data_IF_449501436899
#
_entry.id   IF_449501436899
#
_cell.length_a   1.000
_cell.length_b   1.000
_cell.length_c   1.000
_cell.angle_alpha   90.00
_cell.angle_beta   90.00
_cell.angle_gamma   90.00
#
_symmetry.space_group_name_H-M   'P 1'
#
loop_
_entity.id
_entity.type
_entity.pdbx_description
1 polymer ?
#
# COMPACT_ATOMS: atom_id res chain seq x y z
N UNK A 1 -19.36 7.99 -44.88
CA UNK A 1 -18.51 6.66 -45.14
C UNK A 1 -18.40 5.76 -43.65
N UNK A 2 -19.62 4.74 -43.95
CA UNK A 2 -19.49 3.85 -42.62
C UNK A 2 -18.52 3.10 -42.48
N UNK A 3 -17.23 3.11 -41.34
CA UNK A 3 -17.04 1.81 -40.86
C UNK A 3 -17.29 1.61 -39.57
N UNK A 4 -17.95 0.70 -39.01
CA UNK A 4 -17.69 -0.94 -39.15
C UNK A 4 -16.41 -1.44 -38.27
N UNK A 5 -16.81 -1.40 -36.91
CA UNK A 5 -16.56 -1.55 -35.88
C UNK A 5 -16.79 -2.83 -34.67
N UNK A 6 -17.40 -4.28 -35.22
CA UNK A 6 -17.29 -5.56 -34.84
C UNK A 6 -17.41 -5.13 -33.11
N UNK A 7 -18.69 -5.67 -32.83
CA UNK A 7 -19.48 -6.21 -31.63
C UNK A 7 -18.72 -7.77 -31.26
N UNK A 8 -17.78 -7.33 -30.22
CA UNK A 8 -16.84 -8.62 -29.75
C UNK A 8 -18.13 -9.09 -28.65
N UNK A 9 -18.57 -10.70 -29.04
CA UNK A 9 -19.33 -11.38 -28.55
C UNK A 9 -18.67 -11.65 -27.35
N UNK A 10 -19.82 -11.69 -25.87
CA UNK A 10 -19.50 -12.09 -24.75
C UNK A 10 -18.33 -13.36 -24.50
N UNK A 11 -17.65 -13.40 -23.81
CA UNK A 11 -16.83 -14.60 -23.31
C UNK A 11 -17.63 -15.96 -23.17
N UNK A 12 -17.62 -16.70 -23.59
CA UNK A 12 -18.14 -18.20 -23.27
C UNK A 12 -18.20 -18.48 -21.82
N UNK A 13 -18.89 -18.66 -20.73
CA UNK A 13 -18.94 -19.06 -19.53
C UNK A 13 -17.68 -20.34 -19.67
N UNK A 14 -16.80 -21.34 -18.97
CA UNK A 14 -16.22 -21.80 -18.91
C UNK A 14 -17.28 -23.56 -18.32
N UNK A 15 -16.82 -24.37 -19.17
CA UNK A 15 -17.49 -25.68 -19.05
C UNK A 15 -17.31 -26.21 -17.78
N UNK A 16 -18.61 -26.65 -17.26
CA UNK A 16 -19.02 -27.41 -16.11
C UNK A 16 -17.96 -28.43 -15.99
N UNK A 17 -16.86 -27.81 -14.92
CA UNK A 17 -16.05 -29.20 -14.21
C UNK A 17 -16.83 -29.37 -12.93
N UNK A 18 -17.51 -30.07 -12.78
CA UNK A 18 -17.96 -31.24 -11.29
C UNK A 18 -17.01 -32.44 -11.74
N UNK A 19 -16.01 -32.53 -11.51
CA UNK A 19 -16.04 -34.62 -11.41
C UNK A 19 -16.15 -34.88 -9.79
N UNK A 20 -17.40 -34.70 -9.63
CA UNK A 20 -17.72 -35.68 -8.05
C UNK A 20 -19.03 -36.31 -8.39
N UNK A 21 -17.98 -37.61 -8.73
CA UNK A 21 -19.00 -39.00 -8.78
C UNK A 21 -20.08 -39.15 -7.78
N UNK A 22 -21.07 -39.09 -8.26
CA UNK A 22 -22.34 -39.25 -7.65
C UNK A 22 -22.44 -40.49 -6.50
N UNK A 23 -21.98 -40.83 -5.05
CA UNK A 23 -21.88 -41.57 -4.48
C UNK A 23 -23.30 -42.34 -4.47
N UNK A 24 -23.05 -43.95 -5.17
CA UNK A 24 -23.69 -44.59 -4.73
C UNK A 24 -24.01 -44.87 -3.48
N UNK A 25 -25.71 -44.97 -3.28
CA UNK A 25 -27.08 -45.00 -2.46
C UNK A 25 -26.03 -46.02 -1.29
N UNK A 26 -25.17 -45.78 -0.38
CA UNK A 26 -25.40 -46.71 0.89
C UNK A 26 -25.83 -45.91 1.42
N UNK A 27 -27.13 -46.59 1.94
CA UNK A 27 -27.94 -46.35 3.45
C UNK A 27 -27.61 -45.17 4.51
N UNK A 28 -28.36 -44.23 4.24
CA UNK A 28 -28.29 -42.97 5.12
C UNK A 28 -28.20 -43.11 6.17
N UNK A 29 -27.31 -42.94 6.60
CA UNK A 29 -27.07 -43.07 8.40
C UNK A 29 -26.85 -41.34 8.21
N UNK A 30 -28.12 -40.45 8.83
CA UNK A 30 -28.22 -39.20 8.63
C UNK A 30 -26.30 -38.88 9.51
N UNK A 31 -25.56 -38.40 9.71
CA UNK A 31 -24.16 -37.74 10.41
C UNK A 31 -24.62 -36.68 11.16
N UNK A 32 -24.56 -36.44 12.20
CA UNK A 32 -24.61 -35.17 13.06
C UNK A 32 -23.15 -34.45 12.78
N UNK A 33 -23.61 -33.69 11.75
CA UNK A 33 -22.19 -32.51 11.17
C UNK A 33 -21.85 -31.70 12.57
N UNK A 34 -21.75 -32.32 13.57
CA UNK A 34 -21.29 -31.22 14.77
C UNK A 34 -20.29 -30.82 14.45
N UNK A 35 -19.49 -29.42 14.13
CA UNK A 35 -18.01 -29.14 13.53
C UNK A 35 -17.86 -28.36 15.03
N UNK A 36 -17.34 -29.18 15.86
CA UNK A 36 -16.44 -29.12 17.15
C UNK A 36 -15.28 -28.09 17.26
N UNK A 37 -15.68 -27.10 17.44
CA UNK A 37 -15.13 -25.58 17.80
C UNK A 37 -14.00 -26.07 18.87
N UNK A 38 -12.70 -25.90 18.65
CA UNK A 38 -12.42 -26.24 19.42
C UNK A 38 -11.47 -27.91 19.94
N UNK A 39 -10.31 -27.89 19.81
CA UNK A 39 -9.85 -29.08 19.70
C UNK A 39 -9.66 -29.95 21.22
N UNK A 40 -10.03 -31.38 20.70
CA UNK A 40 -10.50 -32.36 22.00
C UNK A 40 -11.66 -32.41 22.04
N UNK A 41 -11.80 -34.04 21.11
CA UNK A 41 -13.13 -34.89 21.74
C UNK A 41 -13.26 -35.14 23.01
N UNK A 42 -14.24 -35.15 24.00
CA UNK A 42 -13.99 -35.01 25.78
C UNK A 42 -12.95 -36.87 26.30
N UNK A 43 -12.93 -36.96 27.03
CA UNK A 43 -12.14 -37.57 27.76
C UNK A 43 -13.18 -39.14 27.32
N UNK A 44 -14.23 -39.24 27.56
CA UNK A 44 -15.10 -40.14 26.52
C UNK A 44 -14.48 -40.62 25.48
N UNK A 45 -14.77 -40.08 24.39
CA UNK A 45 -14.14 -39.90 23.23
C UNK A 45 -12.47 -40.87 22.99
N UNK A 46 -11.79 -40.52 23.71
CA UNK A 46 -10.39 -41.26 23.66
C UNK A 46 -10.27 -42.80 24.78
N UNK A 47 -11.43 -42.83 25.70
CA UNK A 47 -11.34 -43.67 26.14
C UNK A 47 -12.18 -45.15 25.18
N UNK A 48 -13.41 -44.47 24.69
CA UNK A 48 -14.16 -45.71 23.99
C UNK A 48 -14.17 -44.91 22.55
N UNK A 49 -13.27 -45.45 21.48
CA UNK A 49 -13.13 -44.32 20.03
C UNK A 49 -14.92 -45.02 19.36
N UNK A 50 -15.25 -44.83 18.77
CA UNK A 50 -16.89 -44.60 18.16
C UNK A 50 -18.14 -44.44 19.30
N UNK A 51 -17.90 -44.64 20.32
CA UNK A 51 -19.20 -44.80 21.36
C UNK A 51 -20.21 -43.98 20.63
N UNK A 52 -20.21 -43.00 19.97
CA UNK A 52 -21.13 -41.57 19.46
C UNK A 52 -21.66 -42.49 18.54
N UNK A 53 -20.80 -43.02 17.63
CA UNK A 53 -22.03 -43.63 16.18
C UNK A 53 -22.80 -45.22 16.64
N UNK A 54 -22.11 -45.77 17.69
CA UNK A 54 -23.03 -46.63 18.79
C UNK A 54 -24.30 -46.38 19.07
N UNK A 55 -24.48 -45.39 20.13
CA UNK A 55 -25.30 -44.75 20.75
C UNK A 55 -26.27 -44.56 19.49
N UNK A 56 -25.61 -43.46 18.37
CA UNK A 56 -26.55 -43.40 17.41
C UNK A 56 -27.06 -44.19 16.21
N UNK A 57 -26.05 -45.46 16.04
CA UNK A 57 -27.13 -46.09 15.44
C UNK A 57 -27.98 -47.01 16.67
N UNK A 58 -28.48 -46.84 17.75
CA UNK A 58 -28.99 -47.29 18.94
C UNK A 58 -30.11 -46.20 18.94
N UNK A 59 -30.30 -45.25 18.56
CA UNK A 59 -31.22 -44.02 18.65
C UNK A 59 -32.50 -44.14 17.93
N UNK A 60 -33.87 -44.29 17.78
CA UNK A 60 -34.96 -44.21 17.12
C UNK A 60 -34.86 -43.41 15.74
N UNK A 61 -35.30 -43.99 14.56
CA UNK A 61 -35.53 -43.12 13.38
C UNK A 61 -36.39 -41.99 13.31
N UNK A 62 -37.17 -41.61 14.39
CA UNK A 62 -37.59 -40.48 14.42
C UNK A 62 -37.79 -39.74 15.09
N UNK A 63 -36.37 -39.39 16.17
CA UNK A 63 -35.56 -39.31 17.00
C UNK A 63 -34.32 -38.78 16.54
N UNK A 64 -33.72 -39.81 15.64
CA UNK A 64 -32.52 -39.26 14.89
C UNK A 64 -32.87 -37.77 13.62
N UNK A 65 -33.84 -37.59 12.96
CA UNK A 65 -35.01 -36.85 12.39
C UNK A 65 -35.42 -35.48 12.97
N UNK A 66 -35.84 -35.78 13.89
CA UNK A 66 -36.19 -34.49 15.33
C UNK A 66 -34.88 -33.45 15.26
N UNK A 67 -33.44 -34.51 15.92
CA UNK A 67 -32.34 -34.24 16.37
C UNK A 67 -31.57 -33.03 15.29
N UNK A 68 -31.78 -33.46 14.13
CA UNK A 68 -31.05 -33.25 13.49
C UNK A 68 -31.76 -31.89 12.39
N UNK A 69 -33.51 -31.95 12.53
CA UNK A 69 -34.19 -31.18 12.26
C UNK A 69 -33.85 -29.66 13.20
N UNK A 70 -33.67 -29.90 14.53
CA UNK A 70 -33.80 -28.91 15.77
C UNK A 70 -32.09 -28.66 15.49
N UNK A 71 -31.25 -29.44 15.00
CA UNK A 71 -30.11 -28.93 14.83
C UNK A 71 -29.72 -28.03 13.54
N UNK A 72 -30.50 -28.44 12.66
CA UNK A 72 -30.76 -27.65 11.34
C UNK A 72 -30.71 -26.32 11.54
N UNK A 73 -32.21 -26.27 12.24
CA UNK A 73 -32.90 -24.93 12.44
C UNK A 73 -32.32 -24.26 13.70
N UNK A 74 -32.06 -24.46 14.22
CA UNK A 74 -31.04 -23.34 15.32
C UNK A 74 -29.23 -23.31 14.39
N UNK A 75 -28.99 -23.65 13.36
CA UNK A 75 -27.82 -23.81 12.51
C UNK A 75 -28.31 -22.36 11.93
N UNK A 76 -29.53 -22.29 11.34
CA UNK A 76 -29.75 -21.22 10.16
C UNK A 76 -30.54 -19.97 11.14
N UNK A 77 -31.22 -20.23 12.14
CA UNK A 77 -31.45 -19.27 13.51
C UNK A 77 -30.43 -18.22 13.27
N UNK A 78 -29.22 -19.37 13.43
CA UNK A 78 -27.91 -18.25 13.90
C UNK A 78 -27.29 -17.36 12.84
N UNK A 79 -27.39 -18.52 11.40
CA UNK A 79 -27.13 -17.72 10.32
C UNK A 79 -28.14 -15.99 9.97
N UNK A 80 -29.40 -16.41 10.44
CA UNK A 80 -30.56 -15.43 10.32
C UNK A 80 -30.39 -14.38 11.34
N UNK A 81 -29.89 -14.56 12.14
CA UNK A 81 -29.77 -13.45 13.62
C UNK A 81 -28.20 -12.87 12.82
N UNK A 82 -27.32 -13.53 12.12
CA UNK A 82 -25.71 -12.86 11.65
C UNK A 82 -25.98 -11.60 10.55
N UNK A 83 -27.34 -12.23 10.00
CA UNK A 83 -27.47 -11.36 8.38
C UNK A 83 -28.65 -10.31 9.36
N UNK A 84 -29.49 -10.21 10.25
CA UNK A 84 -29.80 -9.00 10.82
C UNK A 84 -28.84 -8.00 11.55
N UNK A 85 -27.79 -8.87 12.16
CA UNK A 85 -26.92 -7.88 12.27
C UNK A 85 -26.16 -7.36 11.43
N UNK A 86 -25.64 -7.90 10.46
CA UNK A 86 -24.88 -7.43 8.98
C UNK A 86 -25.96 -6.08 8.56
N UNK A 87 -27.09 -6.23 8.96
CA UNK A 87 -28.44 -5.12 7.88
C UNK A 87 -28.04 -4.04 8.99
N UNK A 88 -28.05 -4.54 10.12
CA UNK A 88 -27.67 -3.48 11.14
C UNK A 88 -26.68 -2.62 10.93
N UNK A 89 -25.26 -3.07 11.27
CA UNK A 89 -24.18 -2.50 10.68
C UNK A 89 -24.41 -1.42 9.55
N UNK A 90 -24.78 -2.46 8.48
CA UNK A 90 -24.81 -1.81 7.15
C UNK A 90 -25.37 -0.49 7.37
N UNK A 91 -26.66 -0.23 7.92
CA UNK A 91 -27.87 0.99 8.35
C UNK A 91 -26.83 1.86 8.73
N UNK A 92 -25.86 1.75 9.87
CA UNK A 92 -24.83 2.06 10.78
C UNK A 92 -23.72 3.10 9.32
N UNK A 93 -23.52 2.67 8.21
CA UNK A 93 -22.96 3.08 6.79
C UNK A 93 -23.82 3.80 6.39
N UNK A 94 -25.48 4.63 6.56
CA UNK A 94 -25.75 5.70 6.32
C UNK A 94 -25.71 6.74 7.04
N UNK A 95 -24.67 6.62 8.63
CA UNK A 95 -24.29 7.56 9.21
C UNK A 95 -22.62 7.71 8.66
N UNK A 96 -21.99 6.75 7.78
CA UNK A 96 -20.84 6.78 7.40
C UNK A 96 -20.70 7.68 6.77
N UNK A 97 -22.12 8.43 5.77
CA UNK A 97 -22.18 8.92 4.49
C UNK A 97 -22.04 10.44 5.26
N UNK A 98 -22.84 10.80 6.33
CA UNK A 98 -22.80 12.11 6.58
C UNK A 98 -21.48 12.38 7.45
N UNK A 99 -20.34 12.11 7.53
CA UNK A 99 -19.52 12.09 7.90
C UNK A 99 -18.07 11.95 6.70
N UNK A 100 -19.11 11.77 5.83
CA UNK A 100 -17.75 11.38 4.34
C UNK A 100 -17.07 12.60 4.03
N UNK A 101 -15.76 13.02 4.02
CA UNK A 101 -14.93 14.26 3.61
C UNK A 101 -15.53 14.33 2.78
N UNK A 102 -15.41 16.28 2.61
CA UNK A 102 -15.76 16.64 1.66
C UNK A 102 -14.45 16.60 0.39
N UNK A 103 -15.41 17.29 -0.71
CA UNK A 103 -14.42 16.95 -2.39
C UNK A 103 -13.70 17.89 -2.08
N UNK A 104 -13.82 19.17 -1.76
CA UNK A 104 -12.65 19.94 -1.52
C UNK A 104 -10.88 19.60 -1.12
N UNK A 105 -10.65 18.31 -0.16
CA UNK A 105 -9.81 18.28 0.21
C UNK A 105 -9.19 16.72 -0.18
N UNK A 106 -9.93 16.58 -1.21
CA UNK A 106 -9.71 15.25 -1.99
C UNK A 106 -8.11 15.36 -2.36
N UNK A 107 -7.50 14.32 -2.33
CA UNK A 107 -6.06 14.30 -3.46
C UNK A 107 -6.10 14.76 -4.45
N UNK A 108 -5.44 16.23 -4.68
CA UNK A 108 -5.59 16.15 -6.02
C UNK A 108 -4.68 15.77 -7.62
N UNK A 109 -4.74 14.31 -7.34
CA UNK A 109 -4.01 13.68 -8.29
C UNK A 109 -4.89 12.09 -8.19
N UNK A 110 -4.75 11.80 -9.67
CA UNK A 110 -5.50 10.60 -10.17
C UNK A 110 -4.18 9.43 -10.43
N UNK A 111 -4.73 8.16 -9.84
CA UNK A 111 -4.03 7.00 -9.46
C UNK A 111 -2.84 6.39 -11.24
N UNK A 112 -2.30 6.00 -11.10
CA UNK A 112 -1.54 5.98 -12.55
C UNK A 112 -1.93 4.87 -13.51
N UNK A 113 -2.89 3.88 -13.35
CA UNK A 113 -3.82 2.67 -13.65
C UNK A 113 -4.60 3.91 -14.61
N UNK A 114 -5.66 4.36 -14.01
CA UNK A 114 -6.59 4.93 -14.37
C UNK A 114 -5.82 6.15 -15.66
N UNK A 115 -4.57 6.77 -15.20
CA UNK A 115 -4.05 7.52 -16.30
C UNK A 115 -3.91 6.86 -17.85
N UNK A 116 -3.25 5.95 -17.28
CA UNK A 116 -3.04 5.06 -18.61
C UNK A 116 -4.30 4.37 -19.58
N UNK A 117 -4.96 4.11 -18.72
CA UNK A 117 -6.53 3.49 -19.41
C UNK A 117 -7.25 5.09 -19.80
N UNK A 118 -7.22 6.39 -19.08
CA UNK A 118 -7.27 7.12 -20.15
C UNK A 118 -6.55 7.59 -20.99
N UNK A 119 -5.01 8.13 -21.56
CA UNK A 119 -4.20 7.96 -22.46
C UNK A 119 -3.88 9.16 -21.82
N UNK A 120 -3.61 9.66 -20.69
CA UNK A 120 -3.09 10.92 -19.60
C UNK A 120 -1.70 10.52 -19.13
N UNK A 121 -1.15 9.47 -19.26
CA UNK A 121 -0.21 9.04 -18.14
C UNK A 121 0.88 9.69 -19.04
N UNK A 122 2.11 10.63 -18.54
CA UNK A 122 3.79 10.89 -19.56
C UNK A 122 4.39 10.18 -18.53
N UNK A 123 5.08 9.56 -19.30
CA UNK A 123 6.57 9.68 -18.50
C UNK A 123 7.87 10.30 -18.87
N UNK A 124 9.10 10.04 -18.18
CA UNK A 124 10.31 10.14 -18.98
C UNK A 124 11.05 11.85 -18.65
N UNK A 125 10.55 12.69 -17.45
CA UNK A 125 11.42 13.54 -17.47
C UNK A 125 11.05 13.81 -16.26
N UNK A 126 12.48 13.92 -15.62
CA UNK A 126 12.35 14.32 -13.89
C UNK A 126 12.70 15.72 -13.55
N UNK A 127 13.10 16.69 -15.13
CA UNK A 127 13.50 18.04 -14.70
C UNK A 127 12.05 19.37 -15.31
N UNK A 128 11.73 19.80 -15.06
CA UNK A 128 11.10 21.03 -15.73
C UNK A 128 12.00 21.42 -16.42
N UNK A 129 11.51 22.06 -17.81
CA UNK A 129 12.25 22.90 -18.49
C UNK A 129 12.78 24.33 -18.03
N UNK A 130 13.47 25.27 -18.51
CA UNK A 130 13.65 26.37 -18.21
C UNK A 130 12.67 27.25 -18.51
N UNK A 131 12.41 28.71 -17.37
CA UNK A 131 11.54 29.56 -16.98
C UNK A 131 10.40 28.79 -16.21
N UNK A 132 10.04 27.53 -15.82
CA UNK A 132 9.00 26.73 -14.84
C UNK A 132 7.98 26.80 -15.95
N UNK A 133 8.55 26.34 -17.42
CA UNK A 133 7.85 25.76 -18.55
C UNK A 133 7.16 24.59 -18.04
N UNK A 134 5.78 24.68 -17.64
CA UNK A 134 4.38 23.53 -17.27
C UNK A 134 4.57 22.47 -18.42
N UNK A 135 4.00 21.20 -18.10
CA UNK A 135 3.85 19.66 -19.28
C UNK A 135 2.62 19.83 -19.54
N UNK A 136 2.17 20.62 -19.76
CA UNK A 136 0.30 21.60 -20.85
C UNK A 136 1.08 21.58 -21.84
N UNK A 137 0.51 20.92 -23.16
CA UNK A 137 0.63 21.54 -24.57
C UNK A 137 0.64 22.48 -24.88
N UNK A 138 1.91 23.26 -25.17
CA UNK A 138 1.27 24.40 -25.76
C UNK A 138 2.18 25.55 -24.64
N UNK A 139 2.78 25.02 -23.39
CA UNK A 139 2.96 25.95 -22.62
C UNK A 139 4.63 25.46 -22.57
N UNK A 140 5.29 24.47 -23.16
CA UNK A 140 6.49 24.04 -23.18
C UNK A 140 7.76 24.61 -23.85
N UNK A 141 8.61 25.50 -23.09
CA UNK A 141 9.74 25.89 -23.88
C UNK A 141 10.64 24.70 -24.42
N UNK A 142 10.51 24.84 -25.64
CA UNK A 142 11.01 24.48 -26.67
C UNK A 142 12.52 24.86 -27.48
N UNK A 143 13.40 24.74 -26.79
CA UNK A 143 14.98 25.19 -27.33
C UNK A 143 15.30 24.85 -28.82
N UNK A 144 14.56 23.42 -28.65
CA UNK A 144 15.08 22.63 -29.67
C UNK A 144 14.25 22.60 -30.93
N UNK A 145 13.16 23.58 -30.95
CA UNK A 145 12.49 23.97 -32.29
C UNK A 145 13.09 24.79 -33.02
N UNK A 146 14.14 25.58 -32.70
CA UNK A 146 14.71 26.57 -33.27
C UNK A 146 16.16 26.02 -33.20
N UNK A 147 16.74 25.37 -34.02
CA UNK A 147 18.16 24.52 -34.09
C UNK A 147 19.20 25.63 -34.78
N UNK A 148 18.87 26.65 -35.41
CA UNK A 148 19.86 27.59 -35.63
C UNK A 148 20.10 28.69 -34.98
N UNK A 149 19.64 28.97 -33.85
CA UNK A 149 19.66 29.91 -32.66
C UNK A 149 18.50 29.73 -31.39
N UNK A 150 19.62 28.30 -30.93
CA UNK A 150 18.59 28.53 -29.47
C UNK A 150 18.67 29.00 -28.55
N UNK A 151 19.21 30.14 -28.55
CA UNK A 151 19.76 30.87 -27.54
C UNK A 151 19.65 32.35 -28.09
N UNK A 152 19.25 33.74 -27.72
CA UNK A 152 19.06 34.72 -27.72
C UNK A 152 20.45 35.74 -27.84
N UNK A 153 20.76 36.35 -28.27
CA UNK A 153 22.29 36.62 -28.52
C UNK A 153 22.79 37.56 -27.09
N UNK A 154 21.65 37.75 -26.25
CA UNK A 154 21.79 38.65 -25.08
C UNK A 154 22.29 37.16 -24.16
N UNK A 155 21.77 36.08 -24.42
CA UNK A 155 21.78 34.91 -23.64
C UNK A 155 23.07 34.64 -23.81
N UNK A 156 23.48 34.55 -25.12
CA UNK A 156 24.44 33.88 -25.58
C UNK A 156 25.61 34.84 -24.75
N UNK A 157 25.83 36.42 -24.90
CA UNK A 157 26.93 37.23 -24.10
C UNK A 157 27.32 37.06 -22.85
N UNK A 158 25.90 36.61 -22.20
CA UNK A 158 25.58 35.79 -20.36
C UNK A 158 26.82 34.65 -20.73
N UNK A 159 26.16 33.77 -21.12
CA UNK A 159 26.63 32.33 -21.44
C UNK A 159 28.21 32.31 -21.37
N UNK A 160 29.06 33.20 -22.43
CA UNK A 160 30.35 33.12 -22.70
C UNK A 160 31.15 33.64 -21.78
N UNK A 161 30.63 34.63 -20.44
CA UNK A 161 30.93 34.76 -19.36
C UNK A 161 31.57 33.59 -18.12
N UNK A 162 30.45 32.46 -18.73
CA UNK A 162 30.97 31.27 -17.67
C UNK A 162 31.61 29.78 -18.54
N UNK A 163 32.27 29.93 -19.78
CA UNK A 163 32.57 29.04 -20.28
C UNK A 163 33.72 28.42 -19.48
N UNK A 164 34.30 28.79 -18.59
CA UNK A 164 35.21 27.74 -17.57
C UNK A 164 34.90 28.05 -15.67
N UNK A 165 35.82 27.41 -15.22
CA UNK A 165 35.51 27.43 -13.58
C UNK A 165 36.12 28.75 -13.47
N UNK A 166 35.91 29.52 -12.43
CA UNK A 166 36.66 30.43 -12.12
C UNK A 166 37.21 30.22 -10.88
N UNK A 167 38.39 29.50 -10.75
CA UNK A 167 39.31 29.01 -9.74
C UNK A 167 39.61 29.73 -8.48
N UNK A 168 39.63 30.89 -9.57
CA UNK A 168 39.86 32.16 -8.52
C UNK A 168 38.49 32.65 -7.56
N UNK A 169 37.64 32.30 -7.81
CA UNK A 169 36.31 32.89 -6.95
C UNK A 169 36.13 31.84 -6.03
N UNK A 170 36.28 30.20 -6.76
CA UNK A 170 36.13 29.01 -6.09
C UNK A 170 37.23 28.90 -4.73
N UNK A 171 38.73 29.08 -5.43
CA UNK A 171 39.77 29.40 -3.89
C UNK A 171 39.30 30.30 -3.00
N UNK A 172 38.76 31.57 -2.87
CA UNK A 172 38.46 32.78 -2.44
C UNK A 172 37.45 32.08 -0.85
N UNK A 173 36.21 31.23 -2.18
CA UNK A 173 35.19 30.99 -1.06
C UNK A 173 35.69 29.85 -0.17
N UNK A 174 36.51 29.01 -0.63
CA UNK A 174 37.18 27.82 0.11
C UNK A 174 37.91 28.46 1.15
N UNK A 175 38.39 29.64 1.11
CA UNK A 175 39.77 30.09 1.94
C UNK A 175 38.85 30.67 2.92
N UNK A 176 37.61 31.32 2.63
CA UNK A 176 36.85 32.28 3.32
C UNK A 176 35.65 31.65 4.50
N UNK A 177 35.99 30.09 4.08
CA UNK A 177 35.11 29.41 4.74
C UNK A 177 36.13 28.57 5.73
N UNK A 178 37.15 28.09 5.21
CA UNK A 178 38.20 28.20 6.12
C UNK A 178 38.22 28.55 7.38
N UNK A 179 38.47 29.87 6.61
CA UNK A 179 39.30 30.90 8.14
C UNK A 179 38.06 31.30 8.80
N UNK A 180 36.34 31.28 7.99
CA UNK A 180 35.65 31.13 9.11
C UNK A 180 35.51 29.91 10.21
N UNK A 181 35.26 28.83 9.74
CA UNK A 181 35.38 27.60 10.35
C UNK A 181 36.74 27.39 11.48
N UNK A 182 38.02 28.35 11.48
CA UNK A 182 39.01 28.29 12.38
C UNK A 182 38.94 29.16 13.15
N UNK A 183 38.16 30.54 12.91
CA UNK A 183 37.63 31.52 14.14
C UNK A 183 36.46 31.13 15.23
N UNK A 184 35.44 29.85 14.16
CA UNK A 184 34.26 29.71 15.05
C UNK A 184 34.52 28.64 16.20
N UNK A 185 35.56 27.70 15.24
CA UNK A 185 35.69 26.44 15.97
C UNK A 185 36.92 26.46 16.81
N UNK A 186 36.62 26.98 18.27
CA UNK A 186 37.95 26.67 19.26
C UNK A 186 37.95 25.68 19.31
N UNK A 187 39.38 25.11 19.78
CA UNK A 187 39.88 23.76 20.48
C UNK A 187 40.68 24.35 21.41
N UNK A 188 40.38 23.55 22.83
CA UNK A 188 41.72 24.00 23.83
C UNK A 188 43.03 23.23 23.71
N UNK A 189 43.67 24.06 23.77
CA UNK A 189 45.51 24.36 23.72
C UNK A 189 45.70 23.72 25.06
N UNK A 190 46.48 22.55 25.23
CA UNK A 190 46.82 22.54 26.73
C UNK A 190 48.23 23.24 26.69
N UNK A 191 48.34 24.58 27.32
CA UNK A 191 49.39 25.25 27.16
C UNK A 191 50.07 25.06 28.92
N UNK A 192 51.31 24.08 28.69
CA UNK A 192 51.98 23.45 30.04
C UNK A 192 53.60 24.62 30.12
N UNK A 193 53.04 25.67 30.75
CA UNK A 193 54.06 26.94 31.29
C UNK A 193 55.09 26.16 32.48
N UNK A 194 56.06 25.95 31.88
CA UNK A 194 57.37 25.41 32.84
C UNK A 194 57.83 26.54 34.13
N UNK A 195 57.97 27.40 33.17
CA UNK A 195 57.92 28.49 34.69
C UNK A 195 57.03 28.73 35.66
N UNK A 196 55.68 28.00 35.87
CA UNK A 196 54.97 28.16 37.35
C UNK A 196 55.44 27.24 38.17
N UNK A 197 55.99 25.96 37.71
CA UNK A 197 56.82 24.57 38.07
C UNK A 197 57.94 25.62 39.27
N UNK A 198 58.91 25.87 38.66
CA UNK A 198 59.70 26.32 39.32
C UNK A 198 59.85 27.37 40.37
N UNK A 199 58.57 28.29 40.22
CA UNK A 199 58.41 29.27 41.38
C UNK A 199 57.43 28.53 42.54
N UNK A 200 57.21 27.39 42.18
CA UNK A 200 56.67 26.60 43.42
C UNK A 200 57.50 25.76 43.96
N UNK A 201 58.48 25.31 43.62
CA UNK A 201 59.67 24.73 44.57
C UNK A 201 60.37 25.75 45.09
N UNK A 202 60.67 26.96 44.85
CA UNK A 202 61.24 27.96 45.48
C UNK A 202 60.46 28.19 46.97
N UNK A 203 59.33 28.31 47.06
CA UNK A 203 58.24 28.35 47.88
C UNK A 203 58.05 26.98 49.26
N UNK A 204 58.37 26.16 48.75
CA UNK A 204 58.26 24.75 49.49
C UNK A 204 59.84 24.61 50.50
#
# INVERSE_FOLDING_TARGET
MAQGGGLRAPPKPPPDRSPFPHPKAFGGMMRQSRLLRAGGGGIADKMFPGYKDKIWAQVPTGMKEYLVKSSNNAFESGIAQHKTWQNILLQCKSVEKSLAPSSKYRKPAVDWRRQIERGTMHYGRWYEGPNGSDYTPGKTHDRLANVEAPFTEAEWEERKKYRSWDLMKFGYGLLGIFFAYRATNEWPVVWCDDRLASHKEEKL
#
